data_IF_666588839381
#
_entry.id   IF_666588839381
#
_cell.length_a   1.000
_cell.length_b   1.000
_cell.length_c   1.000
_cell.angle_alpha   90.00
_cell.angle_beta   90.00
_cell.angle_gamma   90.00
#
_symmetry.space_group_name_H-M   'P 1'
#
loop_
_entity.id
_entity.type
_entity.pdbx_description
1 polymer ?
#
# COMPACT_ATOMS: atom_id res chain seq x y z
N UNK A 1 -24.44 -6.31 8.17
CA UNK A 1 -22.83 -6.24 8.95
C UNK A 1 -22.00 -6.12 7.41
N UNK A 2 -21.18 -4.86 7.58
CA UNK A 2 -20.22 -4.48 6.91
C UNK A 2 -19.32 -5.28 6.99
N UNK A 3 -18.81 -5.77 6.10
CA UNK A 3 -17.18 -6.48 6.18
C UNK A 3 -16.34 -5.39 5.95
N UNK A 4 -15.54 -5.38 7.04
CA UNK A 4 -14.60 -4.76 7.60
C UNK A 4 -13.06 -4.68 6.04
N UNK A 5 -13.38 -4.00 5.78
CA UNK A 5 -12.23 -3.94 4.49
C UNK A 5 -10.47 -4.25 5.22
N UNK A 6 -9.36 -4.66 4.82
CA UNK A 6 -7.66 -4.97 5.31
C UNK A 6 -7.13 -4.73 4.74
N UNK A 7 -6.34 -4.16 4.47
CA UNK A 7 -5.30 -3.04 3.56
C UNK A 7 -3.95 -4.07 3.68
N UNK A 8 -3.63 -4.43 2.17
CA UNK A 8 -2.54 -5.12 1.84
C UNK A 8 -1.72 -4.21 1.11
N UNK A 9 0.06 -3.40 1.61
CA UNK A 9 0.48 -3.01 0.66
C UNK A 9 1.52 -4.09 0.18
N UNK A 10 1.48 -4.28 -1.04
CA UNK A 10 3.10 -4.75 -1.86
C UNK A 10 3.31 -4.59 -2.53
N UNK A 11 5.06 -4.37 -2.50
CA UNK A 11 5.98 -3.64 -3.92
C UNK A 11 4.85 -4.18 -4.76
N UNK A 12 4.48 -3.91 -5.84
CA UNK A 12 3.76 -3.77 -6.49
C UNK A 12 2.09 -4.10 -6.40
N UNK A 13 1.28 -3.12 -5.77
CA UNK A 13 -0.36 -3.11 -5.99
C UNK A 13 -1.12 -1.99 -5.22
N UNK A 14 -1.59 -0.83 -4.54
CA UNK A 14 -2.44 -0.29 -4.21
C UNK A 14 -3.51 -0.40 -3.50
N UNK A 15 -3.95 0.62 -3.04
CA UNK A 15 -5.20 1.11 -2.58
C UNK A 15 -5.50 2.68 -1.58
N UNK A 16 -6.69 3.02 -1.22
CA UNK A 16 -7.45 3.64 -2.03
C UNK A 16 -7.39 5.36 -0.86
N UNK A 17 -7.32 5.37 0.47
CA UNK A 17 -7.43 6.27 1.50
C UNK A 17 -5.96 6.71 1.67
N UNK A 18 -4.97 5.69 1.78
CA UNK A 18 -3.66 6.10 1.83
C UNK A 18 -2.72 6.72 0.41
N UNK A 19 -3.59 6.65 -0.31
CA UNK A 19 -3.28 6.96 -2.04
C UNK A 19 -3.00 8.71 -1.58
N UNK A 20 -4.27 9.91 -1.39
CA UNK A 20 -4.10 10.74 -1.41
C UNK A 20 -3.43 11.06 -0.72
N UNK A 21 -2.70 10.71 0.40
CA UNK A 21 -2.03 11.10 1.57
C UNK A 21 -0.35 11.07 0.72
N UNK A 22 0.08 9.88 0.26
CA UNK A 22 1.29 9.64 -0.45
C UNK A 22 1.41 10.43 -1.22
N UNK A 23 0.43 11.05 -2.54
CA UNK A 23 0.72 11.95 -3.43
C UNK A 23 0.81 13.09 -3.01
N UNK A 24 0.03 13.71 -1.83
CA UNK A 24 0.25 14.84 -1.15
C UNK A 24 2.09 15.05 -0.75
N UNK A 25 2.50 14.12 -0.58
CA UNK A 25 4.11 13.91 0.26
C UNK A 25 4.81 13.81 -0.81
N UNK A 26 4.62 13.30 -1.75
CA UNK A 26 5.52 13.68 -2.93
C UNK A 26 5.99 15.22 -3.66
N UNK A 27 4.74 15.95 -2.99
CA UNK A 27 5.40 17.72 -3.85
C UNK A 27 5.88 18.27 -1.72
N UNK A 28 5.85 17.04 -0.58
CA UNK A 28 6.26 18.35 0.24
C UNK A 28 7.48 17.69 1.20
N UNK A 29 8.19 16.71 0.49
CA UNK A 29 9.50 16.34 0.89
C UNK A 29 10.73 17.28 1.21
N UNK A 30 10.40 18.68 0.56
CA UNK A 30 11.35 19.54 0.51
C UNK A 30 12.20 19.86 2.26
N UNK A 31 10.82 20.13 3.14
CA UNK A 31 11.07 20.16 4.38
C UNK A 31 10.54 19.09 5.31
N UNK A 32 11.29 18.48 6.14
CA UNK A 32 10.21 17.86 7.36
C UNK A 32 11.54 17.68 8.75
N UNK A 33 11.84 18.56 9.57
CA UNK A 33 12.39 18.42 10.52
C UNK A 33 12.25 16.22 11.20
N UNK A 34 13.59 16.03 11.85
CA UNK A 34 13.47 14.73 12.20
C UNK A 34 13.57 14.64 13.55
N UNK A 35 11.92 14.72 14.11
CA UNK A 35 11.22 13.95 14.75
C UNK A 35 11.63 12.54 15.28
N UNK A 36 12.97 12.20 15.85
CA UNK A 36 13.08 10.98 17.35
C UNK A 36 12.59 11.39 18.25
N UNK A 37 11.41 11.31 18.57
CA UNK A 37 10.20 11.06 19.32
C UNK A 37 10.23 9.26 19.69
N UNK A 38 10.38 8.91 20.37
CA UNK A 38 10.57 7.44 21.32
C UNK A 38 9.03 7.54 21.65
N UNK A 39 8.11 6.99 20.44
CA UNK A 39 6.41 7.21 20.84
C UNK A 39 6.67 5.41 21.20
N UNK A 40 6.41 4.97 22.41
CA UNK A 40 6.35 3.90 23.08
C UNK A 40 4.59 3.56 22.50
N UNK A 41 4.67 2.64 21.15
CA UNK A 41 3.55 2.76 20.60
C UNK A 41 3.07 1.03 21.37
N UNK A 42 1.71 1.59 22.21
CA UNK A 42 1.05 1.00 22.73
C UNK A 42 0.13 -0.43 22.00
N UNK A 43 -0.11 -0.30 20.16
CA UNK A 43 -0.72 -1.31 19.80
C UNK A 43 0.06 -0.94 18.04
N UNK A 44 0.31 -2.21 17.85
CA UNK A 44 0.59 -2.31 16.09
C UNK A 44 -0.18 -2.71 15.39
N UNK A 45 -0.24 -1.88 14.36
CA UNK A 45 -1.13 -1.78 13.23
C UNK A 45 -0.68 -2.41 11.79
N UNK A 46 0.66 -2.17 11.99
CA UNK A 46 1.06 -2.62 10.52
C UNK A 46 1.80 -3.63 11.04
N UNK A 47 2.53 -4.86 9.76
CA UNK A 47 2.71 -5.98 10.07
C UNK A 47 3.96 -6.25 8.58
N UNK A 48 5.20 -6.48 8.23
CA UNK A 48 5.37 -6.88 7.08
C UNK A 48 5.19 -8.60 6.99
N UNK A 49 5.11 -9.05 5.87
CA UNK A 49 4.97 -10.11 5.23
C UNK A 49 5.83 -11.26 6.16
N UNK A 50 6.79 -10.57 6.56
CA UNK A 50 7.99 -11.60 7.46
C UNK A 50 7.41 -11.50 9.05
N UNK A 51 6.87 -10.83 9.44
CA UNK A 51 6.54 -10.57 11.27
C UNK A 51 5.13 -11.37 11.46
N UNK A 52 4.20 -11.92 9.96
CA UNK A 52 2.86 -12.47 9.78
C UNK A 52 3.26 -13.36 9.94
N UNK A 53 2.00 -14.65 10.20
CA UNK A 53 2.23 -16.03 10.07
C UNK A 53 0.44 -16.48 9.20
N UNK A 54 -0.08 -17.67 9.13
CA UNK A 54 -1.12 -17.73 8.58
C UNK A 54 -1.96 -18.07 9.63
N UNK A 55 -1.77 -18.10 11.19
CA UNK A 55 -2.73 -18.72 12.32
C UNK A 55 -3.10 -16.82 12.56
N UNK A 56 -2.61 -15.54 11.99
CA UNK A 56 -3.33 -14.43 12.06
C UNK A 56 -4.56 -14.29 11.43
N UNK A 57 -5.19 -14.87 10.88
CA UNK A 57 -6.51 -14.58 9.39
C UNK A 57 -7.17 -13.45 10.48
N UNK A 58 -7.35 -13.47 11.91
CA UNK A 58 -8.21 -12.44 12.45
C UNK A 58 -7.74 -10.99 12.15
N UNK A 59 -6.38 -10.77 12.45
CA UNK A 59 -5.67 -9.46 12.51
C UNK A 59 -5.27 -9.26 11.25
N UNK A 60 -4.95 -10.05 9.59
CA UNK A 60 -4.15 -9.72 9.08
C UNK A 60 -5.05 -9.73 7.36
N UNK A 61 -6.19 -10.85 8.13
CA UNK A 61 -7.00 -10.85 7.09
C UNK A 61 -6.76 -12.15 6.28
N UNK A 62 -7.87 -12.84 5.57
CA UNK A 62 -7.45 -14.11 4.62
C UNK A 62 -5.95 -14.13 3.73
N UNK A 63 -5.79 -12.94 3.43
CA UNK A 63 -4.71 -12.71 2.22
C UNK A 63 -3.65 -11.88 2.73
N UNK A 64 -3.24 -11.49 4.10
CA UNK A 64 -2.28 -10.86 4.52
C UNK A 64 -1.48 -12.10 4.77
N UNK A 65 -2.55 -13.21 5.95
CA UNK A 65 -2.26 -14.37 6.56
C UNK A 65 -1.35 -15.12 5.79
N UNK A 66 -2.10 -15.37 4.55
CA UNK A 66 -1.75 -16.61 3.30
C UNK A 66 -0.58 -15.91 3.05
N UNK A 67 -0.07 -14.48 2.43
CA UNK A 67 1.00 -13.87 2.15
C UNK A 67 2.19 -14.08 3.31
N UNK A 68 2.24 -13.95 4.41
CA UNK A 68 2.89 -14.18 5.34
C UNK A 68 2.90 -15.01 5.66
N UNK A 69 2.17 -16.46 5.34
CA UNK A 69 2.43 -17.61 5.72
C UNK A 69 3.59 -18.62 4.05
N UNK A 70 3.66 -17.83 3.18
CA UNK A 70 4.16 -18.01 1.92
C UNK A 70 5.11 -17.57 1.80
N UNK A 71 5.45 -16.32 2.37
CA UNK A 71 7.05 -15.45 2.93
C UNK A 71 7.86 -16.48 3.98
N UNK A 72 7.13 -17.35 5.03
CA UNK A 72 7.80 -17.84 6.05
C UNK A 72 8.14 -19.04 5.52
N UNK A 73 7.63 -19.85 4.63
CA UNK A 73 7.86 -20.99 4.07
C UNK A 73 9.31 -21.02 2.79
N UNK A 74 9.18 -19.47 3.09
CA UNK A 74 10.54 -19.16 1.80
C UNK A 74 9.87 -19.08 0.25
N UNK A 75 8.68 -18.96 -0.24
CA UNK A 75 8.21 -18.94 -1.27
C UNK A 75 8.61 -17.16 -2.15
N UNK A 76 8.66 -17.15 -3.00
CA UNK A 76 8.81 -16.02 -3.84
C UNK A 76 7.74 -14.97 -3.67
N UNK A 77 7.54 -14.56 -2.73
CA UNK A 77 6.78 -13.52 -2.55
C UNK A 77 7.09 -11.83 -2.49
N UNK A 78 6.55 -11.18 -2.86
CA UNK A 78 7.69 -9.37 -3.59
C UNK A 78 7.22 -8.93 -1.67
N UNK A 79 7.87 -8.10 -1.06
CA UNK A 79 8.07 -7.59 -0.52
C UNK A 79 6.69 -6.88 0.15
N UNK A 80 6.86 -6.40 1.31
CA UNK A 80 5.23 -5.68 1.70
C UNK A 80 4.84 -5.55 3.17
N UNK A 81 3.70 -5.14 3.50
CA UNK A 81 3.50 -5.28 4.41
C UNK A 81 1.94 -5.30 4.41
N UNK A 82 1.42 -5.38 5.73
CA UNK A 82 -0.17 -5.12 5.33
C UNK A 82 -0.96 -4.65 6.67
N UNK A 83 -1.57 -3.85 6.93
CA UNK A 83 -2.86 -2.92 7.77
C UNK A 83 -3.58 -3.65 8.47
N UNK A 84 -3.85 -4.19 9.51
CA UNK A 84 -4.54 -5.05 10.17
C UNK A 84 -6.21 -4.51 9.81
N UNK A 85 -6.45 -5.52 10.71
CA UNK A 85 -7.95 -5.36 10.42
C UNK A 85 -8.39 -4.07 12.19
N UNK A 86 -7.46 -3.95 13.00
CA UNK A 86 -8.05 -3.07 13.43
C UNK A 86 -7.46 -2.13 13.77
N UNK A 87 -6.56 -1.37 12.60
CA UNK A 87 -6.50 -0.17 12.19
C UNK A 87 -7.91 0.92 11.71
N UNK A 88 -8.74 -0.77 10.47
CA UNK A 88 -9.57 -0.40 10.08
C UNK A 88 -10.86 0.01 10.82
N UNK A 89 -11.00 -1.15 11.81
CA UNK A 89 -11.90 -0.92 12.95
C UNK A 89 -11.70 0.26 13.86
N UNK A 90 -10.52 0.82 13.79
CA UNK A 90 -10.00 2.35 14.65
C UNK A 90 -10.47 3.61 13.41
N UNK A 91 -10.23 3.30 12.18
CA UNK A 91 -10.82 4.10 11.26
C UNK A 91 -12.15 4.70 10.88
N UNK A 92 -12.96 3.36 11.20
CA UNK A 92 -14.68 3.88 11.14
C UNK A 92 -15.24 4.38 12.75
N UNK A 93 -14.28 4.06 13.79
CA UNK A 93 -14.33 4.80 14.90
C UNK A 93 -14.04 6.29 15.13
N UNK A 94 -13.13 6.58 14.59
CA UNK A 94 -12.55 8.51 14.31
C UNK A 94 -13.38 8.52 13.01
N UNK A 95 -14.85 8.24 12.84
CA UNK A 95 -15.82 9.10 11.88
C UNK A 95 -15.07 9.04 10.34
N UNK A 96 -14.52 8.26 9.73
CA UNK A 96 -13.55 7.97 8.69
C UNK A 96 -12.22 8.84 8.36
N UNK A 97 -11.80 9.18 9.57
CA UNK A 97 -10.25 9.60 9.72
C UNK A 97 -9.22 8.57 10.11
N UNK A 98 -8.08 8.57 9.48
CA UNK A 98 -6.72 8.10 10.23
C UNK A 98 -6.17 8.84 10.80
N UNK A 99 -5.96 7.99 12.49
CA UNK A 99 -5.29 9.09 13.38
C UNK A 99 -3.85 9.10 12.98
N UNK A 100 -3.27 9.72 13.46
CA UNK A 100 -1.78 10.34 13.39
C UNK A 100 -0.97 9.40 13.97
N UNK A 101 -1.19 8.02 14.32
CA UNK A 101 -0.45 6.70 15.39
C UNK A 101 -0.63 5.91 13.68
N UNK A 102 -1.51 5.33 13.29
CA UNK A 102 -1.47 4.68 12.54
C UNK A 102 -0.90 5.14 10.94
N UNK A 103 -0.85 6.04 10.54
CA UNK A 103 -0.94 7.16 9.65
C UNK A 103 1.11 7.29 10.16
N UNK A 104 1.79 7.58 11.12
CA UNK A 104 3.23 7.53 11.33
C UNK A 104 3.47 5.87 10.94
N UNK A 105 3.07 4.70 11.88
CA UNK A 105 3.25 3.61 11.52
C UNK A 105 3.21 3.21 9.88
N UNK A 106 2.05 3.66 9.37
CA UNK A 106 1.99 3.31 8.16
C UNK A 106 3.32 3.66 7.47
N UNK A 107 3.57 5.21 7.60
CA UNK A 107 4.76 5.86 7.31
C UNK A 107 5.96 5.24 7.56
N UNK A 108 6.31 4.96 8.83
CA UNK A 108 7.76 4.09 8.98
C UNK A 108 7.68 2.53 8.19
N UNK A 109 6.68 1.74 7.86
CA UNK A 109 6.64 0.54 7.13
C UNK A 109 6.98 0.78 5.73
N UNK A 110 6.64 1.91 5.10
CA UNK A 110 6.50 2.17 4.00
C UNK A 110 8.27 2.93 3.58
N UNK A 111 9.20 3.72 4.66
CA UNK A 111 10.26 3.26 4.87
C UNK A 111 11.00 2.43 4.59
N UNK A 112 10.88 1.82 5.45
CA UNK A 112 11.12 0.14 5.13
C UNK A 112 11.12 -1.00 4.03
N UNK A 113 9.74 -0.63 3.38
CA UNK A 113 9.93 -1.17 2.15
C UNK A 113 10.69 -0.41 0.68
N UNK A 114 10.98 0.65 1.23
CA UNK A 114 11.91 1.86 0.04
C UNK A 114 13.31 0.53 0.83
N UNK A 115 13.48 0.84 1.88
CA UNK A 115 14.93 0.00 1.91
C UNK A 115 15.44 -0.98 1.91
N UNK A 116 14.12 -2.21 2.30
CA UNK A 116 14.13 -3.33 1.88
C UNK A 116 14.54 -3.79 0.17
N UNK A 117 13.83 -2.87 -0.56
CA UNK A 117 13.71 -3.55 -2.03
C UNK A 117 14.71 -2.33 -2.95
N UNK A 118 15.48 -1.25 -2.13
CA UNK A 118 16.48 -0.47 -2.50
C UNK A 118 15.72 0.35 -3.82
N UNK A 119 14.63 1.12 -3.61
CA UNK A 119 13.77 1.39 -4.66
C UNK A 119 13.17 2.73 -3.65
N UNK A 120 12.62 3.52 -4.95
CA UNK A 120 12.23 5.00 -3.56
C UNK A 120 10.85 5.37 -4.39
N UNK A 121 9.86 5.93 -3.35
CA UNK A 121 8.50 6.58 -4.35
C UNK A 121 9.02 8.12 -4.67
N UNK A 122 8.76 7.90 -6.45
CA UNK A 122 8.94 9.17 -7.03
C UNK A 122 10.39 9.33 -7.61
N UNK A 123 11.07 8.73 -7.31
CA UNK A 123 12.40 8.31 -7.42
C UNK A 123 12.47 7.84 -9.35
N UNK A 124 12.97 9.13 -10.30
CA UNK A 124 13.10 8.82 -11.51
C UNK A 124 14.18 7.88 -12.11
N UNK A 125 15.01 6.86 -11.22
CA UNK A 125 16.15 6.02 -12.15
C UNK A 125 15.52 4.66 -11.38
N UNK A 126 15.05 4.53 -10.26
CA UNK A 126 14.55 3.03 -9.33
C UNK A 126 13.51 3.46 -8.61
N UNK A 127 12.25 3.69 -9.44
CA UNK A 127 10.97 3.70 -9.05
C UNK A 127 10.17 2.92 -8.02
N UNK A 128 10.03 2.84 -6.25
CA UNK A 128 9.11 2.30 -6.04
C UNK A 128 7.74 2.16 -6.65
N UNK A 129 7.34 0.67 -7.21
CA UNK A 129 6.24 0.55 -7.38
C UNK A 129 5.19 -0.34 -6.30
N UNK A 130 4.14 0.10 -6.07
CA UNK A 130 3.49 -0.60 -5.63
C UNK A 130 2.12 -1.42 -5.72
N UNK A 131 1.52 -2.33 -4.67
CA UNK A 131 0.44 -2.76 -5.38
C UNK A 131 -0.24 -2.68 -3.99
N UNK A 132 -1.51 -1.97 -4.25
CA UNK A 132 -2.14 -1.99 -2.59
C UNK A 132 -3.81 -2.83 -3.04
N UNK A 133 -4.08 -3.68 -1.80
CA UNK A 133 -5.11 -4.60 -2.31
C UNK A 133 -6.25 -4.35 -1.15
N UNK A 134 -7.49 -3.99 -1.35
CA UNK A 134 -8.46 -4.74 -0.26
C UNK A 134 -8.40 -5.82 0.10
N UNK A 135 -8.53 -6.33 1.85
CA UNK A 135 -8.92 -7.64 2.34
C UNK A 135 -9.82 -7.60 3.34
N UNK A 136 -10.40 -8.78 3.13
CA UNK A 136 -11.28 -8.88 4.16
C UNK A 136 -11.40 -10.65 5.44
N UNK A 137 -11.51 -10.49 6.11
CA UNK A 137 -11.58 -11.58 6.99
C UNK A 137 -12.28 -12.85 6.14
N UNK A 138 -13.35 -12.71 5.56
CA UNK A 138 -14.00 -13.49 4.32
C UNK A 138 -13.67 -12.53 2.98
N UNK A 139 -12.92 -13.87 2.77
CA UNK A 139 -13.04 -13.44 0.76
C UNK A 139 -13.76 -13.60 0.05
N UNK A 140 -14.81 -12.98 -1.09
CA UNK A 140 -15.73 -13.27 -1.60
C UNK A 140 -15.29 -12.96 -3.28
N UNK A 141 -15.02 -13.52 -4.12
CA UNK A 141 -14.81 -13.05 -5.36
C UNK A 141 -15.55 -12.01 -5.81
N UNK A 142 -14.80 -10.78 -6.16
CA UNK A 142 -15.18 -9.56 -6.79
C UNK A 142 -15.50 -8.77 -5.83
N UNK A 143 -15.50 -8.83 -4.45
CA UNK A 143 -16.04 -8.10 -3.69
C UNK A 143 -14.25 -7.41 -3.36
N UNK A 144 -13.33 -6.89 -4.01
CA UNK A 144 -12.07 -6.31 -4.03
C UNK A 144 -11.48 -5.89 -4.56
N UNK A 145 -11.19 -4.62 -4.34
CA UNK A 145 -10.70 -3.65 -5.06
C UNK A 145 -8.72 -3.88 -5.21
N UNK A 146 -8.41 -3.46 -6.03
CA UNK A 146 -6.92 -3.75 -6.48
C UNK A 146 -6.44 -2.44 -7.52
N UNK A 147 -6.06 -1.53 -6.99
CA UNK A 147 -4.75 -0.50 -7.66
C UNK A 147 -3.53 -1.17 -7.75
N UNK A 148 -3.18 -1.37 -9.21
CA UNK A 148 -1.48 -1.46 -9.79
C UNK A 148 -0.55 -0.19 -9.96
N UNK A 149 0.46 -0.33 -9.65
CA UNK A 149 1.33 0.79 -9.86
C UNK A 149 1.78 2.03 -9.27
N UNK A 150 0.88 2.02 -8.07
CA UNK A 150 1.02 3.15 -7.23
C UNK A 150 2.48 3.35 -7.56
N UNK A 151 3.12 5.03 -7.57
CA UNK A 151 3.93 5.44 -7.83
C UNK A 151 4.21 5.90 -9.12
N UNK A 152 3.50 5.67 -10.22
CA UNK A 152 3.90 6.20 -11.80
C UNK A 152 2.76 7.78 -11.04
N UNK A 153 3.81 8.44 -12.35
CA UNK A 153 2.85 9.68 -12.15
C UNK A 153 3.66 10.32 -13.80
N UNK A 154 3.45 11.56 -14.01
CA UNK A 154 3.79 12.48 -15.77
C UNK A 154 5.26 12.16 -15.76
N UNK A 155 6.47 12.28 -14.51
CA UNK A 155 7.96 12.12 -14.34
C UNK A 155 8.00 10.57 -14.59
N UNK A 156 7.72 10.12 -13.61
CA UNK A 156 8.55 8.73 -13.47
C UNK A 156 7.45 7.77 -14.60
N UNK A 157 6.68 7.52 -14.91
CA UNK A 157 5.98 7.03 -16.52
C UNK A 157 7.50 7.38 -17.48
N UNK A 158 7.93 8.46 -17.79
CA UNK A 158 8.92 8.83 -18.70
C UNK A 158 10.23 8.11 -18.18
N UNK A 159 10.74 8.03 -17.03
CA UNK A 159 11.89 6.99 -16.49
C UNK A 159 11.48 5.72 -16.45
N UNK A 160 10.25 5.28 -16.56
CA UNK A 160 9.95 3.48 -16.44
C UNK A 160 10.13 3.26 -17.58
N UNK A 161 9.45 4.07 -18.89
CA UNK A 161 9.87 3.79 -20.35
C UNK A 161 11.19 3.53 -20.81
N UNK A 162 11.89 4.66 -20.04
CA UNK A 162 13.44 4.13 -20.04
C UNK A 162 13.94 3.13 -20.00
N UNK A 163 13.33 3.00 -18.53
CA UNK A 163 14.27 1.49 -17.85
C UNK A 163 13.90 0.10 -18.25
N UNK A 164 12.41 0.26 -18.89
CA UNK A 164 12.18 -0.87 -19.41
C UNK A 164 12.21 -1.24 -21.02
N UNK A 165 13.43 -0.15 -21.73
CA UNK A 165 13.02 -0.04 -23.25
C UNK A 165 11.80 -0.25 -24.09
N UNK A 166 10.72 0.13 -23.16
CA UNK A 166 9.22 -0.21 -23.44
C UNK A 166 8.44 0.85 -23.23
N UNK A 167 8.47 1.89 -24.52
CA UNK A 167 7.06 2.90 -23.55
C UNK A 167 5.48 2.45 -23.96
N UNK A 168 5.45 2.04 -24.22
CA UNK A 168 4.14 1.19 -25.02
C UNK A 168 3.61 0.44 -23.94
N UNK A 169 4.85 0.02 -23.17
CA UNK A 169 4.31 -1.19 -21.80
C UNK A 169 4.09 0.22 -20.63
N UNK A 170 5.06 0.55 -20.90
CA UNK A 170 5.32 2.09 -19.43
C UNK A 170 3.55 2.57 -19.55
N UNK A 171 3.57 3.34 -20.59
CA UNK A 171 2.22 4.47 -20.87
C UNK A 171 1.09 3.17 -20.62
N UNK A 172 0.82 2.07 -20.66
CA UNK A 172 -0.53 1.37 -21.03
C UNK A 172 -0.50 1.03 -19.28
N UNK A 173 0.69 0.67 -18.58
CA UNK A 173 0.98 0.55 -16.63
C UNK A 173 -0.23 1.50 -16.50
N UNK A 174 0.63 3.20 -16.61
CA UNK A 174 0.09 4.65 -16.24
C UNK A 174 -1.60 4.96 -16.78
N UNK A 175 -1.66 4.45 -17.68
CA UNK A 175 -3.15 4.14 -18.04
C UNK A 175 -3.91 3.87 -17.45
N UNK A 176 -3.73 2.30 -16.76
CA UNK A 176 -4.25 1.57 -15.95
C UNK A 176 -4.18 1.72 -14.75
N UNK A 177 -2.99 2.35 -14.06
CA UNK A 177 -2.94 3.16 -12.86
C UNK A 177 -4.23 4.32 -12.93
N UNK A 178 -4.13 5.39 -13.61
CA UNK A 178 -5.26 6.34 -13.54
C UNK A 178 -6.65 5.64 -13.92
N UNK A 179 -6.57 4.83 -14.42
CA UNK A 179 -8.51 4.37 -14.82
C UNK A 179 -8.89 3.60 -13.20
N UNK A 180 -8.08 3.32 -12.79
CA UNK A 180 -8.50 2.57 -11.39
C UNK A 180 -8.36 2.81 -10.39
N UNK A 181 -7.28 3.75 -10.21
CA UNK A 181 -7.39 5.31 -9.05
C UNK A 181 -8.44 5.78 -9.62
N UNK A 182 -8.90 6.32 -10.36
CA UNK A 182 -10.42 7.07 -10.85
C UNK A 182 -11.71 6.31 -10.43
N UNK A 183 -11.95 4.73 -10.81
CA UNK A 183 -12.78 3.95 -10.18
C UNK A 183 -12.50 3.84 -8.45
N UNK A 184 -11.58 3.63 -8.04
CA UNK A 184 -11.97 3.06 -6.79
C UNK A 184 -11.56 4.59 -5.64
N UNK A 185 -10.66 5.52 -5.68
CA UNK A 185 -10.58 6.34 -4.89
C UNK A 185 -11.07 7.53 -5.07
N UNK A 186 -11.30 8.18 -7.01
CA UNK A 186 -12.33 9.06 -6.84
C UNK A 186 -13.30 8.81 -7.24
N UNK A 187 -13.97 7.59 -6.92
CA UNK A 187 -15.28 6.87 -7.16
C UNK A 187 -16.20 7.40 -8.29
N UNK A 188 -15.22 7.66 -9.38
CA UNK A 188 -16.39 8.31 -11.09
C UNK A 188 -16.96 7.02 -11.25
N UNK A 189 -17.74 7.56 -11.95
CA UNK A 189 -18.64 6.14 -12.10
C UNK A 189 -18.67 5.96 -13.65
N UNK A 190 -18.80 4.76 -13.68
CA UNK A 190 -18.31 4.08 -15.72
C UNK A 190 -19.74 4.69 -16.22
N UNK A 191 -19.00 5.39 -17.24
CA UNK A 191 -20.28 5.82 -18.02
C UNK A 191 -20.40 4.59 -19.21
#
# INVERSE_FOLDING_TARGET
>A
MALLPVFQVQAVSKSNIFLEKMTRQQNERCFAPHWKGVYQMSHKYVYLFSEGNGKMRELLGGKGANLAEMTNLGMPVPQGFTITTEACTQYYKDDHQINAEIEAEIMEYVEKLEEMTGKKFGDLYNPLLVSVRSGARASMPGMMDTILNLGLNDEVVVAFAKKTNNPRFAYDSYRRFIQMYSDVVMEVGKK
#
